data_IF_877578906184
#
_entry.id   IF_877578906184
#
_cell.length_a   1.000
_cell.length_b   1.000
_cell.length_c   1.000
_cell.angle_alpha   90.00
_cell.angle_beta   90.00
_cell.angle_gamma   90.00
#
_symmetry.space_group_name_H-M   'P 1'
#
loop_
_entity.id
_entity.type
_entity.pdbx_description
1 polymer ?
#
# COMPACT_ATOMS: atom_id res chain seq x y z
N UNK A 1 -0.17 -18.31 -1.25
CA UNK A 1 -1.86 -17.15 -1.80
C UNK A 1 -1.25 -16.27 -2.44
N UNK A 2 -1.43 -16.07 -3.68
CA UNK A 2 -0.86 -15.43 -4.39
C UNK A 2 -1.43 -13.43 -4.51
N UNK A 3 -0.21 -12.80 -4.18
CA UNK A 3 -0.50 -11.90 -4.29
C UNK A 3 -1.00 -11.64 -5.69
N UNK A 4 -2.21 -10.65 -5.66
CA UNK A 4 -2.40 -10.21 -7.06
C UNK A 4 -1.15 -8.83 -7.36
N UNK A 5 -0.07 -9.13 -8.18
CA UNK A 5 0.27 -8.14 -8.34
C UNK A 5 -0.39 -7.73 -9.86
N UNK A 6 -1.34 -6.88 -9.61
CA UNK A 6 -1.89 -6.18 -10.98
C UNK A 6 -0.91 -5.90 -11.52
N UNK A 7 -0.49 -6.54 -12.40
CA UNK A 7 0.33 -6.08 -13.68
C UNK A 7 -0.71 -5.20 -14.43
N UNK A 8 -0.85 -4.08 -14.59
CA UNK A 8 -1.21 -2.97 -14.77
C UNK A 8 -0.93 -3.04 -16.27
N UNK A 9 -0.87 -4.32 -17.25
CA UNK A 9 -1.11 -3.76 -18.58
C UNK A 9 -1.34 -2.73 -19.15
N UNK A 10 -0.59 -2.00 -20.10
CA UNK A 10 -1.31 -0.93 -20.21
C UNK A 10 -2.19 -0.91 -20.97
N UNK A 11 -3.14 -0.16 -20.20
CA UNK A 11 -4.50 -0.35 -21.41
C UNK A 11 -4.12 0.09 -23.27
N UNK A 12 -4.40 -0.65 -24.27
CA UNK A 12 -4.29 -0.12 -25.15
C UNK A 12 -4.83 0.74 -25.66
N UNK A 13 -4.04 1.99 -25.24
CA UNK A 13 -3.90 3.21 -26.10
C UNK A 13 -3.01 3.08 -27.65
N UNK A 14 -3.62 2.83 -28.54
CA UNK A 14 -2.98 2.04 -29.70
C UNK A 14 -2.04 3.18 -30.48
N UNK A 15 -0.96 2.66 -30.63
CA UNK A 15 0.35 3.24 -31.31
C UNK A 15 1.03 4.63 -30.46
N UNK A 16 1.06 4.40 -29.17
CA UNK A 16 2.03 5.44 -28.25
C UNK A 16 3.75 4.43 -28.71
N UNK A 17 4.72 5.15 -29.13
CA UNK A 17 5.59 4.08 -28.84
C UNK A 17 6.19 3.54 -27.95
N UNK A 18 5.97 2.30 -27.36
CA UNK A 18 6.79 1.52 -26.10
C UNK A 18 7.94 0.80 -26.53
N UNK A 19 8.88 1.30 -25.61
CA UNK A 19 10.73 0.20 -25.77
C UNK A 19 10.70 -0.50 -24.42
N UNK A 20 10.98 -1.73 -24.64
CA UNK A 20 10.93 -2.61 -23.75
C UNK A 20 12.01 -3.42 -23.17
N UNK A 21 13.08 -3.23 -23.05
CA UNK A 21 14.57 -3.28 -22.23
C UNK A 21 14.69 -4.60 -21.14
N UNK A 22 13.43 -5.42 -21.27
CA UNK A 22 13.41 -5.68 -19.73
C UNK A 22 13.97 -7.24 -19.84
N UNK A 23 14.89 -7.44 -18.49
CA UNK A 23 15.82 -8.75 -18.25
C UNK A 23 16.91 -8.97 -19.38
N UNK A 24 17.12 -8.10 -19.77
CA UNK A 24 18.69 -8.25 -20.72
C UNK A 24 19.54 -8.32 -20.07
N UNK A 25 19.87 -7.99 -18.61
CA UNK A 25 21.22 -7.93 -18.34
C UNK A 25 22.25 -6.65 -18.66
N UNK A 26 21.69 -5.85 -18.56
CA UNK A 26 22.00 -4.53 -19.11
C UNK A 26 22.86 -4.27 -17.90
N UNK A 27 24.06 -3.29 -18.03
CA UNK A 27 24.34 -2.99 -17.11
C UNK A 27 24.22 -1.32 -17.01
N UNK A 28 24.40 -0.57 -18.72
CA UNK A 28 23.91 0.61 -19.36
C UNK A 28 23.33 0.48 -20.04
N UNK A 29 22.70 1.53 -20.62
CA UNK A 29 21.78 1.58 -22.12
C UNK A 29 22.39 3.24 -22.82
N UNK A 30 23.40 3.36 -22.47
CA UNK A 30 24.21 4.45 -23.36
C UNK A 30 24.32 4.30 -24.53
N UNK A 31 24.52 3.26 -25.00
CA UNK A 31 24.94 2.79 -26.56
C UNK A 31 23.34 2.57 -26.99
N UNK A 32 22.01 2.34 -26.71
CA UNK A 32 20.77 2.29 -27.36
C UNK A 32 20.04 3.63 -27.82
N UNK A 33 20.05 3.76 -28.88
CA UNK A 33 19.35 5.32 -29.15
C UNK A 33 17.85 5.35 -28.91
N UNK A 34 17.35 6.17 -28.26
CA UNK A 34 16.63 6.04 -27.47
C UNK A 34 15.74 7.39 -28.51
N UNK A 35 14.42 6.92 -28.99
CA UNK A 35 13.57 7.69 -29.97
C UNK A 35 12.68 8.63 -28.80
N UNK A 36 13.10 10.44 -29.55
CA UNK A 36 12.68 11.35 -28.56
C UNK A 36 10.54 11.39 -28.31
N UNK A 37 10.01 10.27 -28.97
CA UNK A 37 8.87 10.17 -29.39
C UNK A 37 8.34 9.10 -28.08
N UNK A 38 9.26 8.51 -27.55
CA UNK A 38 8.75 7.37 -26.96
C UNK A 38 7.51 8.10 -25.56
N UNK A 39 6.81 7.16 -25.41
CA UNK A 39 5.89 7.17 -24.63
C UNK A 39 5.87 6.49 -23.56
N UNK A 40 6.31 5.57 -23.56
CA UNK A 40 6.80 4.45 -22.84
C UNK A 40 8.33 3.83 -22.76
N UNK A 41 8.65 3.09 -21.55
CA UNK A 41 9.95 2.71 -21.65
C UNK A 41 10.26 1.65 -20.32
N UNK A 42 10.87 0.39 -20.54
CA UNK A 42 10.65 -0.23 -19.50
C UNK A 42 12.23 -1.01 -19.31
N UNK A 43 12.86 -0.85 -18.39
CA UNK A 43 14.57 -1.88 -18.40
C UNK A 43 14.56 -2.03 -17.32
N UNK A 44 13.28 -3.11 -16.82
CA UNK A 44 13.11 -3.81 -15.79
C UNK A 44 13.89 -4.85 -15.69
N UNK A 45 14.22 -5.08 -14.54
CA UNK A 45 15.57 -6.46 -13.72
C UNK A 45 16.57 -6.79 -14.63
N UNK A 46 17.29 -5.29 -14.94
CA UNK A 46 18.63 -5.18 -15.45
C UNK A 46 19.71 -5.44 -14.22
N UNK A 47 20.37 -4.84 -14.26
CA UNK A 47 21.78 -4.52 -13.68
C UNK A 47 22.64 -3.10 -13.10
N UNK A 48 21.28 -2.34 -14.50
CA UNK A 48 21.73 -0.55 -13.82
C UNK A 48 22.37 -0.50 -12.62
N UNK A 49 23.65 0.17 -12.40
CA UNK A 49 23.95 1.11 -11.35
C UNK A 49 23.63 2.33 -11.45
N UNK A 50 23.37 3.22 -11.81
CA UNK A 50 23.27 4.70 -12.44
C UNK A 50 21.97 4.74 -13.20
N UNK A 51 21.38 5.69 -12.86
CA UNK A 51 20.12 6.40 -13.94
C UNK A 51 20.97 6.79 -15.13
N UNK A 52 19.99 6.43 -16.16
CA UNK A 52 20.34 6.46 -17.57
C UNK A 52 20.02 8.24 -17.91
N UNK A 53 21.01 8.87 -17.89
CA UNK A 53 20.54 10.68 -18.20
C UNK A 53 20.34 10.58 -19.90
N UNK A 54 19.96 9.60 -20.49
CA UNK A 54 19.62 10.01 -21.72
C UNK A 54 18.06 10.05 -21.45
N UNK A 55 17.49 9.05 -20.63
CA UNK A 55 16.56 9.31 -20.13
C UNK A 55 15.12 10.49 -20.27
N UNK A 56 15.93 11.82 -19.75
CA UNK A 56 15.47 12.85 -19.32
C UNK A 56 15.25 13.90 -20.47
N UNK A 57 15.66 13.02 -21.62
CA UNK A 57 15.43 13.84 -23.22
C UNK A 57 14.02 13.28 -23.51
N UNK A 58 13.69 12.10 -22.88
CA UNK A 58 12.17 11.85 -23.12
C UNK A 58 11.23 12.46 -22.95
N UNK A 59 10.55 13.45 -22.98
CA UNK A 59 9.99 14.64 -22.13
C UNK A 59 8.50 13.97 -22.31
N UNK A 60 8.18 13.26 -23.35
CA UNK A 60 6.89 12.38 -23.46
C UNK A 60 6.55 11.74 -22.96
N UNK A 61 7.37 10.91 -21.87
CA UNK A 61 7.36 9.86 -21.29
C UNK A 61 5.88 9.92 -20.44
N UNK A 62 5.33 9.09 -20.69
CA UNK A 62 4.14 8.77 -19.50
C UNK A 62 4.15 7.49 -18.57
N UNK A 63 5.00 6.14 -19.30
CA UNK A 63 5.63 5.29 -18.49
C UNK A 63 6.91 5.11 -18.29
N UNK A 64 7.59 5.08 -16.90
CA UNK A 64 8.77 4.33 -16.89
C UNK A 64 8.81 3.72 -15.55
N UNK A 65 9.60 2.40 -16.23
CA UNK A 65 10.03 1.55 -15.93
C UNK A 65 11.78 1.33 -15.33
N UNK A 66 12.03 1.56 -14.12
CA UNK A 66 13.43 0.93 -13.99
C UNK A 66 14.00 0.61 -12.65
N UNK A 67 12.69 -0.35 -12.21
CA UNK A 67 12.74 -1.28 -11.46
C UNK A 67 13.17 -2.39 -11.13
N UNK A 68 14.10 -3.45 -10.63
CA UNK A 68 14.86 -4.68 -10.31
C UNK A 68 15.86 -4.04 -10.90
N UNK A 69 17.03 -3.09 -10.48
CA UNK A 69 17.98 -2.96 -10.89
C UNK A 69 19.14 -2.72 -9.89
N UNK A 70 20.26 -1.80 -10.01
CA UNK A 70 21.03 -1.49 -8.32
C UNK A 70 21.08 -0.42 -8.67
N UNK A 71 20.32 1.06 -9.32
CA UNK A 71 20.21 2.52 -8.84
C UNK A 71 20.33 2.78 -7.70
N UNK A 72 21.48 3.65 -7.19
CA UNK A 72 20.89 4.14 -5.90
C UNK A 72 20.97 5.74 -5.80
N UNK A 73 20.48 5.92 -6.83
CA UNK A 73 20.80 7.70 -7.16
C UNK A 73 19.86 7.83 -8.60
N UNK A 74 19.09 8.99 -7.63
CA UNK A 74 17.86 9.46 -8.99
C UNK A 74 18.20 11.40 -9.21
N UNK A 75 18.85 11.75 -10.21
CA UNK A 75 19.18 12.67 -10.47
C UNK A 75 17.99 13.65 -10.26
N UNK A 76 18.25 15.17 -10.48
CA UNK A 76 17.20 16.47 -10.33
C UNK A 76 16.72 16.48 -11.55
N UNK A 77 17.03 15.78 -12.73
CA UNK A 77 16.70 16.24 -13.68
C UNK A 77 15.62 15.07 -13.76
N UNK A 78 15.23 14.36 -13.63
CA UNK A 78 13.87 13.57 -13.22
C UNK A 78 12.63 13.88 -13.28
N UNK A 79 12.40 15.73 -12.83
CA UNK A 79 11.45 16.07 -13.10
C UNK A 79 11.03 17.17 -13.69
N UNK A 80 12.14 16.69 -15.10
CA UNK A 80 11.40 17.05 -16.41
C UNK A 80 10.69 16.61 -17.04
N UNK A 81 11.19 14.58 -16.49
CA UNK A 81 9.81 13.95 -17.13
C UNK A 81 8.56 14.52 -16.79
N UNK A 82 7.64 15.68 -17.42
CA UNK A 82 6.52 16.55 -16.75
C UNK A 82 5.30 15.84 -17.15
N UNK A 83 5.39 14.56 -18.07
CA UNK A 83 4.07 13.79 -19.10
C UNK A 83 4.15 11.99 -17.85
N UNK A 84 5.12 12.27 -17.18
CA UNK A 84 4.97 10.58 -16.65
C UNK A 84 3.57 10.77 -15.25
N UNK A 85 2.87 9.46 -16.18
CA UNK A 85 1.84 8.75 -15.05
C UNK A 85 2.01 7.96 -14.32
N UNK A 86 3.15 6.89 -14.70
CA UNK A 86 3.36 5.64 -13.87
C UNK A 86 5.14 6.10 -13.90
N UNK A 87 5.42 5.77 -13.04
CA UNK A 87 6.71 5.69 -12.26
C UNK A 87 7.22 4.42 -11.43
N UNK A 88 8.02 3.95 -12.15
CA UNK A 88 8.48 2.12 -10.92
C UNK A 88 9.99 2.48 -10.45
N UNK A 89 10.45 2.49 -9.83
CA UNK A 89 11.87 2.82 -9.26
C UNK A 89 11.98 1.82 -7.87
N UNK A 90 11.05 0.90 -7.71
CA UNK A 90 11.15 -0.47 -7.09
C UNK A 90 12.30 -1.82 -7.22
N UNK A 91 12.61 -1.77 -5.78
CA UNK A 91 14.07 -3.30 -5.93
C UNK A 91 15.15 -2.34 -6.33
N UNK A 92 15.65 -1.34 -5.89
CA UNK A 92 16.59 -0.43 -6.16
C UNK A 92 17.55 -0.40 -5.11
N UNK A 93 18.23 0.48 -4.99
CA UNK A 93 19.58 0.44 -3.98
C UNK A 93 19.11 2.19 -3.50
N UNK A 94 17.76 3.02 -3.30
CA UNK A 94 17.66 4.30 -3.08
C UNK A 94 17.57 4.54 -1.79
N UNK A 95 18.25 5.06 -1.06
CA UNK A 95 18.22 5.96 0.81
C UNK A 95 17.50 7.40 0.23
N UNK A 96 17.12 8.03 -0.54
CA UNK A 96 16.54 9.17 -0.79
C UNK A 96 15.68 9.31 -2.34
N UNK A 97 15.17 10.28 -2.43
CA UNK A 97 14.72 10.91 -3.58
C UNK A 97 15.03 12.32 -3.76
N UNK A 98 15.00 12.62 -4.99
CA UNK A 98 14.95 14.25 -5.39
C UNK A 98 13.87 14.51 -5.43
N UNK A 99 14.09 16.13 -4.56
CA UNK A 99 13.07 16.86 -4.34
C UNK A 99 12.25 17.53 -5.83
N UNK A 100 12.75 16.84 -6.91
CA UNK A 100 12.54 17.24 -8.03
C UNK A 100 11.37 16.25 -8.35
N UNK A 101 11.48 15.17 -8.18
CA UNK A 101 10.42 14.44 -8.27
C UNK A 101 8.90 15.18 -8.16
N UNK A 102 8.62 15.95 -6.94
CA UNK A 102 7.67 17.05 -6.86
C UNK A 102 6.92 17.64 -8.00
N UNK A 103 7.53 17.59 -9.17
CA UNK A 103 7.43 18.16 -10.41
C UNK A 103 6.60 17.64 -11.69
N UNK A 104 6.21 16.07 -11.04
CA UNK A 104 5.87 15.24 -11.91
C UNK A 104 4.33 14.73 -11.60
N UNK A 105 3.52 16.31 -11.64
CA UNK A 105 2.08 16.30 -11.18
C UNK A 105 0.98 15.44 -12.26
N UNK A 106 1.53 15.05 -12.83
CA UNK A 106 0.74 14.26 -13.80
C UNK A 106 0.81 12.67 -13.01
N UNK A 107 1.59 12.42 -11.92
CA UNK A 107 1.69 10.99 -11.78
C UNK A 107 0.73 10.45 -10.96
N UNK A 108 0.14 9.14 -11.43
CA UNK A 108 -1.16 8.59 -11.03
C UNK A 108 -0.67 7.48 -10.01
N UNK A 109 0.64 6.54 -10.04
CA UNK A 109 1.20 5.33 -9.86
C UNK A 109 2.52 5.86 -9.12
N UNK A 110 3.12 5.90 -8.56
CA UNK A 110 4.61 5.62 -7.62
C UNK A 110 4.65 4.48 -7.26
N UNK A 111 5.69 3.68 -7.55
CA UNK A 111 6.18 2.60 -6.78
C UNK A 111 7.93 2.69 -6.51
N UNK A 112 7.74 2.64 -5.07
CA UNK A 112 9.58 2.63 -4.06
C UNK A 112 9.53 1.94 -3.87
N UNK A 113 8.74 0.20 -3.47
CA UNK A 113 8.98 -0.35 -3.01
C UNK A 113 10.65 -1.26 -2.80
N UNK A 114 10.72 -1.97 -1.81
CA UNK A 114 12.11 -2.44 -1.06
C UNK A 114 13.43 -1.61 -1.91
N UNK A 115 13.67 -0.49 -1.32
CA UNK A 115 14.22 0.40 -0.97
C UNK A 115 15.30 0.57 0.02
N UNK A 116 15.80 1.61 0.28
CA UNK A 116 16.56 2.19 1.84
C UNK A 116 16.01 3.39 2.07
N UNK A 117 14.81 3.85 2.06
CA UNK A 117 13.91 5.04 2.09
C UNK A 117 13.94 5.10 3.47
N UNK A 118 14.08 6.07 4.17
CA UNK A 118 13.49 6.40 5.78
C UNK A 118 12.71 7.55 5.83
N UNK A 119 12.10 8.42 4.74
CA UNK A 119 11.42 8.83 4.61
C UNK A 119 11.36 9.60 3.07
N UNK A 120 10.52 10.74 2.46
CA UNK A 120 10.10 11.09 1.12
C UNK A 120 10.16 12.72 1.14
N UNK A 121 10.88 13.56 -0.07
CA UNK A 121 10.77 14.33 0.55
C UNK A 121 9.96 15.60 0.40
N UNK A 122 9.65 15.91 1.29
CA UNK A 122 8.59 17.65 1.41
C UNK A 122 7.82 17.68 0.04
N UNK A 123 8.35 18.38 -1.44
CA UNK A 123 7.77 18.12 -2.62
C UNK A 123 6.94 17.48 -2.62
N UNK A 124 7.10 16.18 -2.91
CA UNK A 124 6.03 15.12 -3.37
C UNK A 124 4.31 15.61 -2.85
N UNK A 125 4.24 16.44 -1.69
CA UNK A 125 3.05 16.92 -1.31
C UNK A 125 2.26 17.56 -2.71
N UNK A 126 2.50 18.13 -3.41
CA UNK A 126 2.53 18.39 -5.26
C UNK A 126 2.01 17.48 -5.76
N UNK A 127 1.86 16.24 -5.67
CA UNK A 127 1.68 14.98 -6.80
C UNK A 127 -0.14 15.05 -6.04
N UNK A 128 -1.22 15.94 -6.48
CA UNK A 128 -2.35 15.93 -6.24
C UNK A 128 -3.20 14.95 -7.17
N UNK A 129 -2.64 14.01 -8.15
CA UNK A 129 -3.03 13.10 -9.03
C UNK A 129 -3.00 11.50 -8.70
N UNK A 130 -2.04 11.51 -7.55
CA UNK A 130 -1.41 10.11 -6.96
C UNK A 130 -2.53 9.50 -6.50
N UNK A 131 -2.54 8.53 -7.28
CA UNK A 131 -3.76 7.48 -6.99
C UNK A 131 -3.19 6.28 -6.12
N UNK A 132 -1.93 5.70 -6.66
CA UNK A 132 -1.24 5.00 -5.57
C UNK A 132 -0.14 4.90 -5.36
N UNK A 133 0.49 4.62 -4.32
CA UNK A 133 1.81 4.72 -3.46
C UNK A 133 2.61 3.40 -2.68
N UNK A 134 3.38 3.24 -2.81
CA UNK A 134 4.14 2.16 -2.83
C UNK A 134 5.21 1.97 -1.91
N UNK A 135 5.44 2.35 -0.83
CA UNK A 135 6.44 2.03 -0.13
C UNK A 135 7.08 1.26 0.59
N UNK A 136 6.75 -0.14 0.53
CA UNK A 136 7.10 -1.33 0.96
C UNK A 136 8.11 -1.76 1.13
N UNK A 137 8.70 -2.32 1.94
CA UNK A 137 10.11 -2.94 1.91
C UNK A 137 11.26 -1.81 2.66
N UNK A 138 11.22 -0.62 2.93
CA UNK A 138 11.57 0.05 3.44
C UNK A 138 12.56 0.02 4.72
N UNK A 139 12.60 2.09 5.25
CA UNK A 139 13.08 1.58 6.10
C UNK A 139 12.47 2.58 7.02
N UNK A 140 11.08 3.11 6.62
CA UNK A 140 10.16 4.41 7.37
C UNK A 140 9.49 4.03 8.95
N UNK A 141 10.08 4.92 9.72
CA UNK A 141 9.93 4.92 11.07
C UNK A 141 8.44 5.45 11.25
N UNK A 142 8.24 6.11 11.02
CA UNK A 142 6.72 6.99 10.60
C UNK A 142 6.23 7.02 9.24
N UNK A 143 5.04 7.16 8.84
CA UNK A 143 4.20 7.75 7.76
C UNK A 143 4.79 9.18 7.36
N UNK A 144 5.66 9.25 6.53
CA UNK A 144 5.36 10.56 6.33
C UNK A 144 5.05 11.64 6.18
N UNK A 145 5.16 13.04 7.09
CA UNK A 145 3.81 13.85 6.53
C UNK A 145 3.36 14.00 5.37
N UNK A 146 4.08 14.68 4.18
CA UNK A 146 3.89 14.65 2.91
C UNK A 146 2.69 14.24 2.23
N UNK A 147 2.56 12.59 2.64
CA UNK A 147 1.56 11.52 2.26
C UNK A 147 0.36 12.58 2.36
N UNK A 148 0.22 12.90 3.80
CA UNK A 148 -1.21 13.18 4.46
C UNK A 148 -1.71 14.42 3.44
N UNK A 149 -1.00 14.95 2.67
CA UNK A 149 -1.81 16.40 1.52
C UNK A 149 -1.75 15.84 0.08
N UNK A 150 -1.62 14.30 0.19
CA UNK A 150 -1.88 13.61 -0.99
C UNK A 150 -3.75 12.49 -1.25
N UNK A 151 -4.72 14.14 -1.39
CA UNK A 151 -5.72 13.72 -1.46
C UNK A 151 -6.30 13.09 -2.13
N UNK A 152 -5.75 12.58 -3.27
CA UNK A 152 -6.26 11.79 -4.32
C UNK A 152 -6.08 10.01 -4.02
N UNK A 153 -4.99 9.64 -3.16
CA UNK A 153 -4.80 8.51 -2.90
C UNK A 153 -6.02 7.66 -2.62
N UNK A 154 -5.91 6.56 -3.49
CA UNK A 154 -7.20 5.93 -3.07
C UNK A 154 -6.32 4.52 -2.75
N UNK A 155 -5.37 3.94 -3.09
CA UNK A 155 -4.41 2.46 -2.44
C UNK A 155 -3.08 3.39 -1.77
N UNK A 156 -2.73 2.93 -0.87
CA UNK A 156 -1.02 3.41 0.14
C UNK A 156 -0.75 1.84 0.75
N UNK A 157 0.18 1.57 0.79
CA UNK A 157 0.88 0.05 0.55
C UNK A 157 2.44 0.90 1.42
N UNK A 158 2.61 0.53 2.89
CA UNK A 158 3.57 0.92 3.81
C UNK A 158 3.98 -0.39 4.60
N UNK A 159 3.98 -1.65 4.10
CA UNK A 159 4.28 -2.85 4.94
C UNK A 159 5.74 -3.00 5.06
N UNK A 160 6.12 -4.03 5.86
CA UNK A 160 7.34 -4.42 6.17
C UNK A 160 8.15 -3.25 5.77
N UNK A 161 8.07 -2.14 7.00
CA UNK A 161 8.68 -1.10 7.44
C UNK A 161 8.74 -0.89 9.08
N UNK A 162 9.51 0.22 9.86
CA UNK A 162 9.57 0.12 11.09
C UNK A 162 8.20 1.45 12.01
N UNK A 163 7.21 1.13 10.93
CA UNK A 163 6.61 2.35 11.69
C UNK A 163 5.99 2.36 13.31
N UNK A 164 6.05 2.90 13.91
CA UNK A 164 5.68 2.90 15.19
C UNK A 164 4.09 3.72 15.67
N UNK A 165 4.23 4.81 15.09
CA UNK A 165 3.31 5.46 15.46
C UNK A 165 2.59 6.15 14.13
N UNK A 166 0.75 5.41 14.32
CA UNK A 166 -0.02 6.11 13.40
C UNK A 166 -0.99 7.05 13.67
N UNK A 167 0.12 8.04 12.57
CA UNK A 167 -0.74 9.42 12.93
C UNK A 167 -2.31 10.07 12.85
N UNK A 168 -2.67 10.72 13.51
CA UNK A 168 -4.15 11.28 13.29
C UNK A 168 -4.13 11.93 12.32
N UNK A 169 -3.24 12.35 11.09
CA UNK A 169 -3.33 13.22 10.09
C UNK A 169 -3.44 12.12 8.89
N UNK A 170 -3.92 10.82 9.31
CA UNK A 170 -4.03 9.82 8.17
C UNK A 170 -5.87 10.06 7.99
N UNK A 171 -6.41 10.43 8.72
CA UNK A 171 -7.86 10.72 8.71
C UNK A 171 -8.13 11.81 7.23
N UNK A 172 -7.15 12.57 6.91
CA UNK A 172 -6.97 13.72 5.65
C UNK A 172 -6.99 12.86 5.06
N UNK A 173 -6.95 11.67 4.33
CA UNK A 173 -6.50 10.75 2.92
C UNK A 173 -8.10 10.25 3.13
N UNK A 174 -8.98 11.22 2.50
CA UNK A 174 -10.48 10.56 2.44
C UNK A 174 -11.04 9.41 1.47
N UNK A 175 -10.12 9.76 0.60
CA UNK A 175 -10.69 9.27 -0.54
C UNK A 175 -10.33 7.40 -0.40
N UNK A 176 -9.33 7.05 0.41
CA UNK A 176 -8.46 6.41 0.79
C UNK A 176 -9.33 4.74 0.46
N UNK A 177 -9.10 3.86 -0.13
CA UNK A 177 -10.21 2.25 -0.52
C UNK A 177 -9.41 1.56 0.64
N UNK A 178 -8.14 1.00 0.10
CA UNK A 178 -7.25 0.02 0.88
C UNK A 178 -6.20 0.54 1.05
N UNK A 179 -5.45 0.10 2.80
CA UNK A 179 -4.81 0.50 3.49
C UNK A 179 -3.95 -0.95 3.88
N UNK A 180 -2.22 -0.47 3.26
CA UNK A 180 -1.59 -1.65 3.85
C UNK A 180 -0.67 -1.22 5.00
N UNK A 181 -0.63 -1.84 6.01
CA UNK A 181 0.57 -1.37 7.16
C UNK A 181 0.95 -2.60 7.81
N UNK A 182 1.10 -4.22 6.95
CA UNK A 182 1.35 -5.25 7.66
C UNK A 182 2.80 -4.80 8.26
N UNK A 183 3.42 -5.53 9.08
CA UNK A 183 4.64 -5.99 9.43
C UNK A 183 5.39 -4.90 9.71
N UNK A 184 4.39 -3.59 10.88
CA UNK A 184 5.21 -2.35 11.18
C UNK A 184 5.32 -2.71 12.98
N UNK A 185 5.44 -1.30 13.55
CA UNK A 185 5.37 -1.55 14.83
C UNK A 185 4.42 -0.86 15.33
N UNK A 186 3.11 -0.96 14.99
CA UNK A 186 2.12 0.02 15.53
C UNK A 186 0.99 -0.66 16.58
N UNK A 187 1.28 0.50 17.39
CA UNK A 187 0.67 -0.62 18.98
C UNK A 187 -1.09 0.21 19.15
N UNK A 188 -1.68 1.40 18.48
CA UNK A 188 -2.66 1.92 18.34
C UNK A 188 -3.20 2.39 17.24
N UNK A 189 -4.50 2.86 17.37
CA UNK A 189 -5.15 3.81 16.25
C UNK A 189 -5.45 4.86 16.82
N UNK A 190 -5.21 5.96 15.78
CA UNK A 190 -5.94 7.53 16.08
C UNK A 190 -7.71 7.32 16.03
N UNK A 191 -8.17 8.06 16.60
CA UNK A 191 -9.57 8.64 16.77
C UNK A 191 -9.81 8.56 14.98
N UNK A 192 -8.86 9.29 14.55
CA UNK A 192 -9.43 10.00 13.01
C UNK A 192 -9.09 9.12 12.42
N UNK A 193 -9.24 7.48 12.43
CA UNK A 193 -9.42 6.59 11.39
C UNK A 193 -10.87 6.48 10.95
N UNK A 194 -11.55 6.92 11.80
CA UNK A 194 -12.65 6.64 11.12
C UNK A 194 -13.53 7.99 9.93
N UNK A 195 -12.66 9.14 9.47
CA UNK A 195 -12.70 9.90 8.43
C UNK A 195 -12.76 9.09 7.36
N UNK A 196 -11.85 7.68 7.55
CA UNK A 196 -11.45 7.01 5.95
C UNK A 196 -12.51 6.59 5.49
N UNK A 197 -13.72 7.18 5.66
CA UNK A 197 -15.42 6.69 5.12
C UNK A 197 -14.97 5.71 3.74
N UNK A 198 -14.08 5.96 3.19
CA UNK A 198 -14.26 5.17 1.77
C UNK A 198 -13.44 3.99 1.43
N UNK A 199 -13.02 3.15 3.07
CA UNK A 199 -11.65 2.56 3.33
C UNK A 199 -12.97 1.11 3.03
N UNK A 200 -12.23 -0.04 2.30
CA UNK A 200 -12.87 -1.46 1.99
C UNK A 200 -11.54 -1.88 2.49
N UNK A 201 -10.44 -2.19 1.79
CA UNK A 201 -9.24 -2.96 2.80
C UNK A 201 -8.89 -2.39 4.04
N UNK A 202 -8.49 -2.71 4.98
CA UNK A 202 -7.51 -2.56 5.70
C UNK A 202 -6.32 -3.76 6.43
N UNK A 203 -5.42 -3.91 6.19
CA UNK A 203 -4.48 -4.93 6.55
C UNK A 203 -3.24 -4.29 7.24
N UNK A 204 -3.80 -4.83 8.82
CA UNK A 204 -2.47 -4.44 9.96
C UNK A 204 -1.81 -5.27 9.94
N UNK A 205 -1.75 -6.73 9.83
CA UNK A 205 -0.88 -7.89 10.30
C UNK A 205 -0.14 -7.62 10.78
N UNK A 206 0.69 -8.42 11.97
CA UNK A 206 1.72 -8.30 12.05
C UNK A 206 2.55 -6.65 12.58
N UNK A 207 1.51 -6.84 13.51
CA UNK A 207 1.99 -5.19 14.16
C UNK A 207 2.03 -5.80 16.25
N UNK A 208 1.49 -4.38 16.77
CA UNK A 208 1.70 -4.89 18.00
C UNK A 208 -0.04 -4.46 18.99
N UNK A 209 -0.97 -4.25 17.87
CA UNK A 209 -1.59 -3.82 18.56
C UNK A 209 -2.62 -4.62 19.51
N UNK A 210 -3.10 -3.92 20.22
CA UNK A 210 -3.95 -4.54 21.76
C UNK A 210 -5.45 -4.69 21.55
N UNK A 211 -6.05 -3.77 21.11
CA UNK A 211 -7.29 -3.03 21.18
C UNK A 211 -8.09 -2.50 20.08
N UNK A 212 -9.20 -2.84 19.51
CA UNK A 212 -9.67 -2.25 18.36
C UNK A 212 -10.89 -1.10 18.96
N UNK A 213 -10.68 0.15 18.55
CA UNK A 213 -11.34 0.99 18.88
C UNK A 213 -12.44 1.13 18.20
N UNK A 214 -13.41 2.17 19.05
CA UNK A 214 -14.82 2.17 18.54
C UNK A 214 -14.89 3.19 17.10
N UNK A 215 -13.98 3.75 17.09
CA UNK A 215 -13.87 4.85 15.86
C UNK A 215 -13.14 3.81 14.52
N UNK A 216 -12.61 2.63 14.54
CA UNK A 216 -12.68 1.86 13.65
C UNK A 216 -13.95 1.29 13.09
N UNK A 217 -14.62 1.26 14.17
CA UNK A 217 -15.67 0.23 13.92
C UNK A 217 -16.83 1.33 12.87
N UNK A 218 -16.69 2.51 12.54
CA UNK A 218 -17.73 3.71 12.12
C UNK A 218 -17.17 3.27 10.56
N UNK A 219 -16.35 2.73 10.32
CA UNK A 219 -15.53 2.46 8.43
C UNK A 219 -16.76 1.59 8.00
N UNK A 220 -18.13 1.98 7.80
CA UNK A 220 -19.32 1.40 7.28
C UNK A 220 -19.23 0.63 6.00
N UNK A 221 -18.21 1.16 5.06
CA UNK A 221 -17.59 -0.02 4.26
C UNK A 221 -16.81 -0.48 4.13
N UNK A 222 -16.09 -0.92 5.30
CA UNK A 222 -15.08 -1.84 5.54
C UNK A 222 -15.34 -3.31 5.08
N UNK A 223 -14.56 -4.11 3.91
CA UNK A 223 -15.00 -5.65 3.99
C UNK A 223 -14.02 -6.29 4.04
N UNK A 224 -12.89 -6.41 4.14
CA UNK A 224 -11.48 -7.20 4.35
C UNK A 224 -10.87 -6.58 5.75
N UNK A 225 -10.85 -6.94 6.74
CA UNK A 225 -10.44 -6.68 7.75
C UNK A 225 -9.12 -7.44 8.38
N UNK A 226 -7.62 -6.92 8.36
CA UNK A 226 -6.67 -8.29 8.86
C UNK A 226 -5.67 -7.96 9.89
N UNK A 227 -6.13 -8.44 11.22
CA UNK A 227 -5.60 -8.16 12.64
C UNK A 227 -3.99 -9.76 12.42
N UNK A 228 -4.21 -10.59 12.28
CA UNK A 228 -3.68 -11.80 11.95
C UNK A 228 -2.33 -11.00 12.76
N UNK A 229 -1.63 -11.91 13.90
CA UNK A 229 -0.08 -11.89 14.12
C UNK A 229 -0.14 -10.15 15.18
N UNK A 230 -1.33 -9.79 16.05
CA UNK A 230 -0.97 -8.90 16.79
C UNK A 230 -1.34 -9.71 18.33
N UNK A 231 -2.06 -8.63 19.23
CA UNK A 231 -1.87 -9.04 20.59
C UNK A 231 -3.34 -8.39 21.07
N UNK A 232 -4.12 -8.37 19.91
CA UNK A 232 -5.54 -8.25 20.60
C UNK A 232 -6.22 -9.39 21.66
N UNK A 233 -6.57 -8.57 22.78
CA UNK A 233 -7.52 -9.84 23.97
C UNK A 233 -8.52 -9.61 23.79
N UNK A 234 -9.15 -8.95 23.35
CA UNK A 234 -10.53 -8.68 23.21
C UNK A 234 -11.20 -8.16 21.75
N UNK A 235 -12.71 -8.02 21.47
CA UNK A 235 -13.05 -7.17 20.05
C UNK A 235 -14.17 -6.46 20.94
N UNK A 236 -14.35 -5.18 20.66
CA UNK A 236 -15.70 -4.29 21.18
C UNK A 236 -16.91 -4.62 20.86
N UNK A 237 -18.19 -4.97 21.58
CA UNK A 237 -19.44 -4.69 20.72
C UNK A 237 -19.66 -4.08 19.27
N UNK A 238 -18.94 -3.02 19.52
CA UNK A 238 -19.24 -1.87 17.88
C UNK A 238 -19.05 -2.52 17.22
N UNK A 239 -18.36 -3.71 17.17
CA UNK A 239 -17.39 -4.65 16.02
C UNK A 239 -18.71 -4.67 14.43
N UNK A 240 -20.15 -5.45 15.29
CA UNK A 240 -21.30 -5.23 14.71
C UNK A 240 -21.61 -4.50 13.72
N UNK A 241 -21.00 -2.88 13.97
CA UNK A 241 -21.35 -1.93 13.38
C UNK A 241 -21.14 -1.74 11.74
N UNK A 242 -19.59 -3.25 11.93
CA UNK A 242 -19.13 -3.08 10.18
C UNK A 242 -20.06 -4.31 9.51
N UNK A 243 -20.86 -3.40 8.68
CA UNK A 243 -22.49 -4.51 8.39
C UNK A 243 -21.46 -5.02 7.03
N UNK A 244 -20.63 -4.16 6.55
CA UNK A 244 -20.05 -4.58 4.77
C UNK A 244 -19.10 -5.33 4.83
N UNK A 245 -18.44 -5.85 6.30
CA UNK A 245 -17.34 -7.00 6.56
C UNK A 245 -17.84 -8.12 5.84
N UNK A 246 -16.58 -8.67 5.40
CA UNK A 246 -16.51 -10.16 4.51
C UNK A 246 -15.81 -11.01 5.10
N UNK A 247 -14.56 -10.36 5.34
CA UNK A 247 -13.45 -11.20 6.04
C UNK A 247 -12.83 -10.32 7.14
N UNK A 248 -12.35 -11.15 8.10
CA UNK A 248 -12.00 -10.98 9.31
C UNK A 248 -10.78 -12.35 9.71
N UNK A 249 -9.97 -11.30 9.37
CA UNK A 249 -8.66 -12.47 9.89
C UNK A 249 -8.32 -12.22 11.25
N UNK A 250 -8.03 -12.56 12.21
CA UNK A 250 -8.26 -12.58 13.56
C UNK A 250 -7.09 -13.93 14.45
N UNK A 251 -6.33 -14.52 13.55
CA UNK A 251 -5.26 -15.48 13.49
C UNK A 251 -3.90 -15.01 14.58
N UNK A 252 -3.31 -15.79 15.59
CA UNK A 252 -2.16 -15.63 16.22
C UNK A 252 -2.78 -14.17 16.88
N UNK A 253 -3.35 -14.31 17.68
CA UNK A 253 -3.93 -13.20 19.10
C UNK A 253 -3.90 -13.75 20.35
N UNK A 254 -4.48 -12.80 21.20
CA UNK A 254 -4.87 -13.45 22.69
C UNK A 254 -6.18 -13.36 23.18
N UNK A 255 -6.93 -13.43 21.98
CA UNK A 255 -8.43 -13.73 22.03
C UNK A 255 -9.04 -14.94 22.94
N UNK A 256 -10.22 -14.75 23.92
CA UNK A 256 -10.17 -15.88 25.13
C UNK A 256 -12.00 -16.05 24.62
N UNK A 257 -12.67 -14.66 24.39
CA UNK A 257 -14.18 -14.46 23.71
C UNK A 257 -13.98 -14.07 22.55
N UNK A 258 -15.61 -13.59 22.16
CA UNK A 258 -16.28 -12.85 20.67
C UNK A 258 -17.19 -12.15 22.21
N UNK A 259 -17.60 -11.34 21.55
CA UNK A 259 -18.71 -10.22 21.76
C UNK A 259 -19.87 -10.86 21.38
N UNK A 260 -21.11 -10.88 22.07
CA UNK A 260 -22.00 -11.45 21.26
C UNK A 260 -22.73 -10.53 20.20
N UNK A 261 -22.64 -9.37 20.46
CA UNK A 261 -23.05 -8.66 18.22
C UNK A 261 -22.19 -9.41 17.20
N UNK A 262 -21.03 -9.62 17.72
CA UNK A 262 -20.28 -10.67 16.55
C UNK A 262 -21.16 -11.36 15.11
N UNK A 263 -22.38 -12.42 15.79
CA UNK A 263 -23.30 -12.73 15.00
C UNK A 263 -24.58 -12.09 14.59
N UNK A 264 -24.11 -10.87 14.35
CA UNK A 264 -24.72 -9.57 13.91
C UNK A 264 -23.96 -9.62 12.60
N UNK A 265 -22.74 -9.83 11.85
CA UNK A 265 -22.31 -9.81 11.21
C UNK A 265 -22.78 -10.66 9.62
N UNK A 266 -23.81 -10.71 8.97
CA UNK A 266 -24.63 -11.17 8.29
C UNK A 266 -23.60 -11.89 6.50
N UNK A 267 -23.02 -10.39 6.79
CA UNK A 267 -22.10 -10.21 5.33
C UNK A 267 -20.79 -10.87 5.43
N UNK A 268 -20.48 -11.24 7.13
CA UNK A 268 -19.39 -12.26 6.89
C UNK A 268 -19.22 -13.39 6.26
N UNK A 269 -18.37 -13.15 5.38
CA UNK A 269 -17.94 -15.10 4.43
C UNK A 269 -16.92 -15.62 5.23
N UNK A 270 -15.66 -15.06 6.09
CA UNK A 270 -14.82 -15.84 6.19
C UNK A 270 -14.40 -15.16 7.78
N UNK A 271 -13.94 -15.80 8.78
CA UNK A 271 -13.56 -15.61 10.18
C UNK A 271 -12.34 -16.72 10.65
N UNK A 272 -11.15 -16.18 10.50
CA UNK A 272 -10.12 -16.89 10.95
C UNK A 272 -9.65 -16.73 12.55
N UNK A 273 -10.26 -17.37 13.49
CA UNK A 273 -9.84 -16.97 14.75
C UNK A 273 -8.50 -18.08 15.08
N UNK A 274 -7.71 -19.17 14.53
CA UNK A 274 -6.55 -19.89 15.00
C UNK A 274 -5.99 -19.17 15.60
N UNK A 275 -5.05 -20.11 16.50
CA UNK A 275 -3.70 -19.54 17.30
C UNK A 275 -4.46 -18.64 18.20
N UNK A 276 -5.81 -18.52 18.43
CA UNK A 276 -6.31 -17.71 19.67
C UNK A 276 -6.21 -18.41 20.90
N UNK A 277 -6.38 -17.95 22.66
CA UNK A 277 -6.48 -18.50 23.29
C UNK A 277 -8.20 -18.89 23.72
N UNK A 278 -8.59 -19.10 23.37
CA UNK A 278 -10.32 -19.88 23.19
C UNK A 278 -9.84 -21.21 23.79
N UNK A 279 -10.69 -21.34 25.10
CA UNK A 279 -10.65 -22.47 25.99
C UNK A 279 -12.23 -23.33 25.64
N UNK A 280 -13.09 -23.26 24.66
CA UNK A 280 -13.91 -23.30 24.49
C UNK A 280 -14.50 -22.78 22.76
N UNK A 281 -15.40 -23.59 22.40
CA UNK A 281 -15.86 -23.58 21.00
C UNK A 281 -16.93 -21.88 21.73
N UNK A 282 -16.72 -21.18 21.13
CA UNK A 282 -17.47 -19.71 21.13
C UNK A 282 -19.39 -19.94 20.71
N UNK A 283 -20.38 -19.74 21.38
CA UNK A 283 -21.38 -20.10 21.07
C UNK A 283 -21.99 -19.42 20.27
N UNK A 284 -21.39 -17.86 19.79
CA UNK A 284 -21.72 -16.83 19.02
C UNK A 284 -21.49 -17.09 17.72
N UNK A 285 -20.75 -18.27 17.06
CA UNK A 285 -20.07 -18.94 16.01
C UNK A 285 -21.56 -19.64 15.34
N UNK A 286 -21.83 -20.56 15.76
CA UNK A 286 -23.35 -21.07 15.29
C UNK A 286 -23.98 -20.42 14.66
N UNK A 287 -24.56 -19.34 14.81
CA UNK A 287 -25.35 -18.02 14.03
C UNK A 287 -24.69 -17.72 13.00
N UNK A 288 -23.05 -17.33 13.12
CA UNK A 288 -22.33 -17.10 11.88
C UNK A 288 -22.36 -18.34 10.34
N UNK A 289 -21.97 -19.86 11.08
CA UNK A 289 -22.00 -20.69 10.48
C UNK A 289 -23.22 -21.12 9.73
N UNK A 290 -24.46 -20.85 10.36
CA UNK A 290 -25.69 -21.01 9.78
C UNK A 290 -26.06 -19.51 9.08
N UNK A 291 -25.36 -18.48 9.07
CA UNK A 291 -25.07 -17.87 7.84
C UNK A 291 -24.35 -18.27 6.70
N UNK A 292 -23.72 -18.92 6.79
CA UNK A 292 -22.60 -19.35 5.51
C UNK A 292 -21.77 -18.83 5.61
N UNK A 293 -20.73 -18.24 7.04
CA UNK A 293 -19.32 -18.06 7.13
C UNK A 293 -18.75 -19.64 7.17
N UNK A 294 -17.58 -18.87 6.58
CA UNK A 294 -16.65 -20.44 6.86
C UNK A 294 -15.95 -19.99 8.21
N UNK A 295 -16.01 -20.46 9.16
CA UNK A 295 -15.17 -20.53 10.16
C UNK A 295 -13.71 -21.87 10.35
N UNK A 296 -12.24 -20.93 11.10
CA UNK A 296 -11.58 -21.49 11.16
C UNK A 296 -11.04 -21.06 12.82
N UNK A 297 -11.03 -22.40 13.41
CA UNK A 297 -10.68 -21.63 14.86
C UNK A 297 -9.47 -22.91 15.68
#
# INVERSE_FOLDING_TARGET
>A
MLLHQRSITPTEQANAPFLNLDNQQLEQIDNIKLDEGLTGLSVYNNQLRHYPEQIDSLTKLQVLNISCNQIAHIPDSIGQLRALEMLDLGHNKLSELPSTLGQLTELVYLYLSNNQLNDIPATLSALHNLRYLNITDNHLTRIPETIFSMHALEELRLYNNKIALFAEKIGELTNLKELHLMNNHLSQFPDQINQLTQLRVLDISGNRIKSIPDALTQLSRLQDLNFRFNSLSELPESIAALTQLQTLDLRANNLTSLPDSIYTLKNLKRLDLRWNSFSHYPAQLAQLEENGCLIHI
#
